data_IF_723385531714
#
_entry.id   IF_723385531714
#
_cell.length_a   1.000
_cell.length_b   1.000
_cell.length_c   1.000
_cell.angle_alpha   90.00
_cell.angle_beta   90.00
_cell.angle_gamma   90.00
#
_symmetry.space_group_name_H-M   'P 1'
#
loop_
_entity.id
_entity.type
_entity.pdbx_description
1 polymer ?
#
# COMPACT_ATOMS: atom_id res chain seq x y z
N UNK A 1 14.19 9.10 3.06
CA UNK A 1 13.27 8.54 2.75
C UNK A 1 12.82 7.63 3.11
N UNK A 2 13.84 6.69 2.49
CA UNK A 2 13.60 5.40 3.30
C UNK A 2 12.64 4.91 4.34
N UNK A 3 12.78 5.29 5.24
CA UNK A 3 12.08 5.37 7.01
C UNK A 3 10.60 5.82 6.84
N UNK A 4 10.54 7.10 6.35
CA UNK A 4 9.35 7.22 5.89
C UNK A 4 8.40 6.42 5.14
N UNK A 5 9.03 6.07 3.69
CA UNK A 5 7.77 5.69 2.80
C UNK A 5 8.12 3.85 2.81
N UNK A 6 9.37 3.62 3.22
CA UNK A 6 9.59 2.15 3.13
C UNK A 6 10.12 2.02 1.53
N UNK A 7 10.57 3.22 0.85
CA UNK A 7 11.23 3.52 -0.17
C UNK A 7 12.37 4.51 -0.76
N UNK A 8 13.58 3.95 -0.94
CA UNK A 8 14.14 4.83 -1.45
C UNK A 8 13.92 5.94 -2.81
N UNK A 9 14.66 6.92 -3.15
CA UNK A 9 14.18 7.92 -4.31
C UNK A 9 13.84 7.38 -5.16
N UNK A 10 15.24 6.06 -5.13
CA UNK A 10 15.01 5.51 -7.14
C UNK A 10 13.33 4.43 -7.19
N UNK A 11 13.27 3.97 -6.05
CA UNK A 11 12.27 3.03 -6.19
C UNK A 11 10.70 3.89 -6.31
N UNK A 12 10.97 5.30 -5.92
CA UNK A 12 9.99 6.07 -5.56
C UNK A 12 9.51 6.82 -7.06
N UNK A 13 10.78 6.81 -7.77
CA UNK A 13 10.66 7.05 -9.62
C UNK A 13 9.90 6.55 -10.36
N UNK A 14 10.86 5.12 -10.25
CA UNK A 14 9.95 3.70 -10.88
C UNK A 14 9.09 3.36 -10.73
N UNK A 15 8.11 3.71 -9.17
CA UNK A 15 6.55 3.53 -8.73
C UNK A 15 6.07 4.73 -10.00
N UNK A 16 6.31 5.93 -9.82
CA UNK A 16 5.91 7.43 -10.41
C UNK A 16 5.96 7.46 -11.75
N UNK A 17 6.95 6.57 -12.63
CA UNK A 17 7.11 6.12 -13.83
C UNK A 17 6.19 4.98 -14.41
N UNK A 18 5.68 3.71 -13.88
CA UNK A 18 4.85 2.98 -13.95
C UNK A 18 2.92 3.65 -13.57
N UNK A 19 3.16 4.29 -12.49
CA UNK A 19 1.65 4.86 -12.68
C UNK A 19 1.43 5.76 -13.75
N UNK A 20 2.82 6.66 -13.83
CA UNK A 20 2.35 7.53 -14.90
C UNK A 20 2.12 6.91 -16.52
N UNK A 21 2.55 5.84 -16.53
CA UNK A 21 2.56 4.86 -17.72
C UNK A 21 0.73 4.22 -18.16
N UNK A 22 0.82 3.80 -16.64
CA UNK A 22 -0.69 2.91 -16.51
C UNK A 22 -1.98 4.37 -16.86
N UNK A 23 -1.80 5.76 -16.69
CA UNK A 23 -2.66 6.68 -16.96
C UNK A 23 -2.50 7.03 -18.23
N UNK A 24 -1.91 6.78 -19.16
CA UNK A 24 -1.86 7.39 -20.59
C UNK A 24 -2.60 7.09 -21.54
N UNK A 25 -4.12 7.26 -20.61
CA UNK A 25 -5.13 7.67 -21.39
C UNK A 25 -6.23 8.58 -20.88
N UNK A 26 -6.05 8.91 -19.59
CA UNK A 26 -7.00 9.93 -18.99
C UNK A 26 -6.68 11.19 -19.16
N UNK A 27 -7.91 12.08 -19.60
CA UNK A 27 -7.63 13.28 -19.76
C UNK A 27 -7.30 14.61 -18.40
N UNK A 28 -6.71 14.40 -17.01
CA UNK A 28 -5.81 15.17 -16.65
C UNK A 28 -5.49 14.42 -15.36
N UNK A 29 -4.42 14.19 -14.45
CA UNK A 29 -3.81 13.48 -13.43
C UNK A 29 -5.13 14.16 -12.07
N UNK A 30 -5.60 13.07 -11.50
CA UNK A 30 -6.80 12.72 -10.41
C UNK A 30 -5.62 13.45 -8.85
N UNK A 31 -4.02 13.39 -8.86
CA UNK A 31 -3.42 13.92 -7.86
C UNK A 31 -3.50 15.59 -8.14
N UNK A 32 -3.16 15.89 -6.70
CA UNK A 32 -3.22 17.58 -6.83
C UNK A 32 -2.02 18.36 -7.67
N UNK A 33 -2.15 18.75 -8.49
CA UNK A 33 -1.04 19.72 -8.98
C UNK A 33 0.18 20.97 -8.67
N UNK A 34 0.30 21.05 -7.43
CA UNK A 34 0.87 21.48 -6.40
C UNK A 34 1.85 20.47 -5.17
N UNK A 35 1.38 18.98 -5.22
CA UNK A 35 2.28 18.06 -5.04
C UNK A 35 3.13 17.99 -5.56
N UNK A 36 2.40 17.84 -6.95
CA UNK A 36 3.14 16.75 -8.42
C UNK A 36 2.63 15.01 -7.62
N UNK A 37 3.25 14.46 -8.53
CA UNK A 37 3.15 13.05 -8.76
C UNK A 37 4.15 12.60 -7.52
N UNK A 38 4.83 12.90 -8.00
CA UNK A 38 6.26 12.36 -6.75
C UNK A 38 6.35 12.46 -5.15
N UNK A 39 5.41 13.88 -4.92
CA UNK A 39 5.12 13.83 -3.42
C UNK A 39 3.74 13.32 -3.10
N UNK A 40 2.76 12.98 -4.09
CA UNK A 40 1.48 12.78 -3.71
C UNK A 40 2.00 10.94 -3.77
N UNK A 41 2.51 10.38 -4.51
CA UNK A 41 3.28 8.99 -3.86
C UNK A 41 3.94 8.80 -2.64
N UNK A 42 5.18 9.87 -2.40
CA UNK A 42 5.37 9.63 -1.24
C UNK A 42 4.69 9.75 -0.01
N UNK A 43 3.77 10.90 -0.31
CA UNK A 43 2.24 10.94 1.18
C UNK A 43 1.81 9.78 1.49
N UNK A 44 1.61 9.43 -0.18
CA UNK A 44 0.66 8.06 0.15
C UNK A 44 1.09 7.01 0.67
N UNK A 45 2.56 6.44 0.65
CA UNK A 45 3.63 5.96 0.78
C UNK A 45 3.57 6.08 2.67
N UNK A 46 4.06 7.33 3.00
CA UNK A 46 3.70 7.70 4.08
C UNK A 46 2.80 7.31 5.02
N UNK A 47 1.63 7.46 4.49
CA UNK A 47 0.43 7.25 5.39
C UNK A 47 0.50 5.96 5.62
N UNK A 48 0.29 5.31 4.40
CA UNK A 48 -0.38 3.58 4.22
C UNK A 48 1.31 2.96 5.68
N UNK A 49 2.17 3.56 5.60
CA UNK A 49 3.09 2.81 6.38
C UNK A 49 3.48 3.23 7.71
N UNK A 50 2.63 4.50 8.11
CA UNK A 50 3.40 4.57 9.17
C UNK A 50 2.19 5.51 10.47
N UNK A 51 0.96 5.39 9.55
CA UNK A 51 -0.42 5.73 10.33
C UNK A 51 -0.52 6.81 10.73
N UNK A 52 0.39 7.92 9.90
CA UNK A 52 0.18 9.62 10.18
C UNK A 52 -0.91 9.54 10.50
N UNK A 53 -0.91 11.21 10.83
CA UNK A 53 -2.43 11.74 10.03
C UNK A 53 -1.77 12.55 9.53
N UNK A 54 -3.11 12.99 8.26
CA UNK A 54 -2.70 13.62 7.29
C UNK A 54 -2.52 14.94 7.05
N UNK A 55 -2.59 15.37 8.98
CA UNK A 55 -2.52 16.65 9.33
C UNK A 55 -0.72 16.77 9.40
N UNK A 56 -0.70 16.20 10.02
CA UNK A 56 0.95 15.86 10.33
C UNK A 56 1.72 16.08 9.08
N UNK A 57 1.19 15.00 7.94
CA UNK A 57 1.81 15.04 6.22
C UNK A 57 1.80 16.14 5.88
N UNK A 58 0.74 16.94 5.83
CA UNK A 58 0.42 17.98 5.35
C UNK A 58 1.45 19.58 5.63
N UNK A 59 1.69 19.61 7.07
CA UNK A 59 2.55 20.18 7.95
C UNK A 59 4.14 19.89 6.75
N UNK A 60 4.30 18.50 7.32
CA UNK A 60 6.00 18.43 6.67
C UNK A 60 5.81 18.49 5.18
N UNK A 61 5.19 18.26 4.20
CA UNK A 61 5.16 19.06 3.22
C UNK A 61 4.70 20.29 2.40
N UNK A 62 4.26 21.03 3.40
CA UNK A 62 3.68 22.51 3.62
C UNK A 62 2.68 22.77 2.54
N UNK A 63 1.35 21.44 2.82
CA UNK A 63 0.17 21.67 1.94
C UNK A 63 -0.43 21.38 3.05
N UNK A 64 -1.94 21.94 2.93
CA UNK A 64 -3.12 21.87 3.70
C UNK A 64 -3.41 20.59 4.08
N UNK A 65 -4.38 20.02 5.03
CA UNK A 65 -4.63 18.46 5.08
C UNK A 65 -5.94 17.93 3.89
N UNK A 66 -6.51 19.01 3.47
CA UNK A 66 -7.55 18.16 2.55
C UNK A 66 -6.55 18.31 1.30
N UNK A 67 -5.68 18.66 0.73
CA UNK A 67 -4.62 18.14 -0.34
C UNK A 67 -3.84 16.89 -0.02
N UNK A 68 -3.69 16.68 0.88
CA UNK A 68 -2.96 15.07 1.52
C UNK A 68 -4.00 14.30 1.07
N UNK A 69 -5.15 14.55 1.58
CA UNK A 69 -6.27 13.62 1.68
C UNK A 69 -6.34 13.45 0.03
N UNK A 70 -6.79 14.24 -0.77
CA UNK A 70 -7.40 14.17 -2.13
C UNK A 70 -5.45 12.89 -2.77
N UNK A 71 -4.70 13.72 -2.44
CA UNK A 71 -3.74 12.76 -3.22
C UNK A 71 -3.11 11.41 -2.44
N UNK A 72 -3.72 10.92 -1.39
CA UNK A 72 -4.04 9.72 -0.85
C UNK A 72 -4.91 8.62 -1.17
N UNK A 73 -6.29 9.58 -1.65
CA UNK A 73 -7.48 8.85 -2.39
C UNK A 73 -7.46 9.05 -3.88
N UNK A 74 -6.37 9.68 -4.95
CA UNK A 74 -6.29 9.32 -6.09
C UNK A 74 -5.15 8.29 -6.22
N UNK A 75 -3.95 8.33 -5.95
CA UNK A 75 -2.52 7.37 -5.77
C UNK A 75 -2.91 6.18 -5.14
N UNK A 76 -3.47 6.09 -4.05
CA UNK A 76 -3.86 4.65 -3.45
C UNK A 76 -4.35 3.67 -4.06
N UNK A 77 -5.52 3.68 -5.25
CA UNK A 77 -6.01 2.86 -6.15
C UNK A 77 -4.85 2.14 -7.57
N UNK A 78 -4.06 3.43 -7.90
CA UNK A 78 -2.97 3.22 -8.97
C UNK A 78 -1.97 2.48 -8.44
N UNK A 79 -1.75 2.40 -6.75
CA UNK A 79 0.26 2.02 -6.83
C UNK A 79 -0.80 0.07 -7.17
N UNK A 80 -1.52 -0.67 -6.38
CA UNK A 80 -1.69 -2.01 -6.83
C UNK A 80 -1.65 -2.16 -8.21
N UNK A 81 -2.74 -1.52 -9.25
CA UNK A 81 -1.98 -1.68 -10.39
C UNK A 81 -1.47 -1.46 -10.99
N UNK A 82 -0.28 -0.66 -10.67
CA UNK A 82 1.11 -0.61 -10.77
C UNK A 82 2.11 -1.31 -10.84
N UNK A 83 2.08 -1.68 -10.10
CA UNK A 83 2.76 -3.52 -9.05
C UNK A 83 2.19 -4.89 -9.66
N UNK A 84 0.70 -4.79 -10.21
CA UNK A 84 0.21 -5.94 -10.20
C UNK A 84 1.29 -6.81 -10.84
N UNK A 85 1.74 -6.81 -12.02
CA UNK A 85 2.66 -7.90 -12.47
C UNK A 85 3.91 -8.77 -11.54
N UNK A 86 4.42 -7.35 -10.31
CA UNK A 86 5.42 -8.17 -9.85
C UNK A 86 5.29 -8.46 -8.74
N UNK A 87 3.56 -8.82 -8.39
CA UNK A 87 3.08 -9.18 -7.21
C UNK A 87 2.78 -10.75 -7.72
N UNK A 88 3.98 -11.69 -7.09
CA UNK A 88 3.60 -13.30 -7.26
C UNK A 88 2.09 -13.54 -6.93
N UNK A 89 1.53 -14.95 -7.90
CA UNK A 89 0.17 -15.55 -8.02
C UNK A 89 0.59 -16.92 -7.19
N UNK A 90 -0.56 -17.31 -6.57
CA UNK A 90 -0.02 -19.12 -6.06
C UNK A 90 0.48 -20.01 -7.54
N UNK A 91 0.57 -19.65 -8.48
CA UNK A 91 0.95 -20.44 -9.46
C UNK A 91 2.44 -20.17 -9.56
N UNK A 92 2.66 -19.26 -9.48
CA UNK A 92 4.01 -18.94 -9.22
C UNK A 92 5.32 -19.38 -8.20
N UNK A 93 3.94 -19.98 -7.30
CA UNK A 93 5.01 -20.76 -6.18
C UNK A 93 5.55 -22.53 -6.96
N UNK A 94 6.84 -22.24 -6.84
CA UNK A 94 7.50 -23.40 -6.98
C UNK A 94 7.24 -24.86 -6.34
N UNK A 95 6.12 -25.86 -6.75
CA UNK A 95 5.75 -26.59 -6.49
C UNK A 95 6.32 -27.81 -5.68
N UNK A 96 8.33 -27.85 -5.82
CA UNK A 96 9.32 -28.75 -5.31
C UNK A 96 9.91 -27.63 -4.12
N UNK A 97 9.23 -26.63 -3.60
CA UNK A 97 9.94 -25.73 -2.62
C UNK A 97 9.16 -25.90 -1.23
N UNK A 98 9.99 -26.30 -0.06
CA UNK A 98 9.36 -25.78 1.14
C UNK A 98 8.58 -24.23 1.45
N UNK A 99 7.47 -24.38 1.79
CA UNK A 99 6.79 -22.65 2.32
C UNK A 99 6.66 -22.75 3.95
N UNK A 100 7.08 -21.72 4.68
CA UNK A 100 6.65 -21.77 5.80
C UNK A 100 4.76 -20.70 5.44
N UNK A 101 3.76 -21.70 5.70
CA UNK A 101 2.53 -20.13 5.72
C UNK A 101 2.38 -19.90 7.20
N UNK A 102 2.22 -19.06 7.38
CA UNK A 102 1.70 -17.77 8.93
C UNK A 102 0.05 -17.39 8.60
N UNK A 103 -0.65 -17.43 9.46
CA UNK A 103 -1.87 -16.39 8.89
C UNK A 103 -1.65 -14.99 10.28
N UNK A 104 -1.66 -14.18 10.00
CA UNK A 104 -1.70 -13.08 10.83
C UNK A 104 -2.98 -12.08 11.10
N UNK A 105 -3.41 -11.34 11.88
CA UNK A 105 -4.43 -10.32 11.94
C UNK A 105 -3.91 -9.22 11.52
N UNK A 106 -4.47 -8.69 10.48
CA UNK A 106 -3.84 -7.08 10.70
C UNK A 106 -5.24 -6.34 11.34
N UNK A 107 -4.92 -5.31 12.35
CA UNK A 107 -6.09 -4.57 12.78
C UNK A 107 -6.55 -3.29 11.83
N UNK A 108 -7.60 -3.38 12.20
CA UNK A 108 -8.74 -2.11 10.96
C UNK A 108 -9.01 -1.28 11.99
N UNK A 109 -8.67 0.20 11.47
CA UNK A 109 -9.38 1.31 12.48
C UNK A 109 -10.63 1.78 12.20
N UNK A 110 -11.18 1.53 11.37
CA UNK A 110 -12.48 1.60 11.70
C UNK A 110 -13.22 0.17 10.47
N UNK A 111 -14.32 -0.52 11.76
CA UNK A 111 -14.87 -1.77 11.00
C UNK A 111 -17.05 -1.20 10.93
N UNK A 112 -17.09 0.21 11.01
CA UNK A 112 -18.40 0.68 11.17
C UNK A 112 -19.01 -0.27 9.68
N UNK A 113 -19.90 -1.00 10.23
CA UNK A 113 -21.01 -1.59 9.08
C UNK A 113 -19.93 -3.05 8.43
N UNK A 114 -18.90 -3.46 9.50
CA UNK A 114 -18.37 -4.42 8.54
C UNK A 114 -17.60 -6.15 9.68
N UNK A 115 -19.20 -6.20 10.00
CA UNK A 115 -19.60 -7.17 11.65
C UNK A 115 -18.58 -8.54 11.18
N UNK A 116 -18.19 -8.52 9.91
CA UNK A 116 -17.83 -9.98 9.51
C UNK A 116 -16.29 -9.76 9.35
N UNK A 117 -15.52 -8.60 9.93
CA UNK A 117 -14.07 -8.27 10.44
C UNK A 117 -13.69 -8.68 11.55
N UNK A 118 -14.77 -9.20 12.27
CA UNK A 118 -14.82 -9.72 14.12
C UNK A 118 -13.79 -10.88 14.33
N UNK A 119 -12.77 -10.80 14.96
CA UNK A 119 -11.97 -12.17 15.19
C UNK A 119 -12.12 -12.33 16.43
N UNK A 120 -12.98 -13.23 16.88
CA UNK A 120 -13.31 -13.86 18.27
C UNK A 120 -12.11 -14.27 18.92
N UNK A 121 -10.93 -14.96 18.39
CA UNK A 121 -9.84 -16.07 18.92
C UNK A 121 -9.23 -14.20 19.27
N UNK A 122 -9.07 -13.44 18.81
CA UNK A 122 -8.26 -12.00 18.88
C UNK A 122 -8.93 -10.87 20.05
N UNK A 123 -10.02 -10.78 19.76
CA UNK A 123 -11.33 -9.70 20.55
C UNK A 123 -11.15 -8.57 19.74
N UNK A 124 -10.95 -8.31 18.21
CA UNK A 124 -10.46 -7.22 17.94
C UNK A 124 -11.38 -7.72 15.89
N UNK A 125 -11.27 -6.45 15.76
CA UNK A 125 -11.53 -6.53 14.54
C UNK A 125 -9.81 -6.33 13.39
N UNK A 126 -10.19 -6.87 11.92
CA UNK A 126 -8.87 -6.85 11.36
C UNK A 126 -9.22 -7.92 10.08
N UNK A 127 -8.49 -7.97 9.32
CA UNK A 127 -8.44 -8.96 8.20
C UNK A 127 -7.20 -9.98 7.96
N UNK A 128 -8.07 -11.33 7.93
CA UNK A 128 -6.87 -12.69 8.33
C UNK A 128 -5.35 -12.14 6.64
N UNK A 129 -4.66 -12.63 7.02
CA UNK A 129 -4.04 -12.16 5.93
C UNK A 129 -2.65 -13.30 6.32
N UNK A 130 -2.57 -14.14 5.29
CA UNK A 130 -1.69 -15.44 4.98
C UNK A 130 -0.55 -15.55 4.17
N UNK A 131 0.56 -15.14 4.80
CA UNK A 131 1.83 -15.23 4.54
C UNK A 131 2.24 -16.20 4.16
N UNK A 132 2.75 -16.69 2.87
CA UNK A 132 3.86 -18.01 2.03
C UNK A 132 5.52 -17.03 2.06
N UNK A 133 6.25 -17.84 2.75
CA UNK A 133 7.73 -17.42 2.28
C UNK A 133 8.10 -18.54 2.35
N UNK A 134 9.25 -18.51 1.76
CA UNK A 134 10.63 -19.79 2.13
C UNK A 134 11.01 -19.89 3.13
N UNK A 135 11.89 -21.12 3.22
CA UNK A 135 12.28 -21.53 4.45
C UNK A 135 13.60 -20.64 4.81
N UNK A 136 13.66 -19.78 3.98
CA UNK A 136 14.84 -18.23 3.92
C UNK A 136 14.74 -16.95 4.23
N UNK A 137 13.17 -17.44 4.27
CA UNK A 137 12.74 -15.69 5.15
C UNK A 137 12.56 -15.15 3.61
N UNK A 138 12.55 -15.55 2.72
CA UNK A 138 11.80 -14.19 1.44
C UNK A 138 10.40 -14.70 1.05
N UNK A 139 9.75 -13.64 1.44
CA UNK A 139 8.46 -13.42 1.24
C UNK A 139 7.78 -13.72 -0.07
N UNK A 140 7.09 -14.82 -0.47
CA UNK A 140 6.39 -15.33 -2.22
C UNK A 140 5.13 -14.94 -2.07
N UNK A 141 4.21 -14.58 -0.79
CA UNK A 141 2.85 -14.75 -1.20
C UNK A 141 2.38 -13.53 -0.10
N UNK A 142 1.40 -13.01 -0.31
CA UNK A 142 0.00 -12.55 0.84
C UNK A 142 -0.96 -12.84 0.12
N UNK A 143 -1.97 -13.76 0.75
CA UNK A 143 -3.17 -13.15 0.51
C UNK A 143 -4.33 -12.77 1.43
N UNK A 144 -5.19 -12.47 1.50
CA UNK A 144 -5.76 -11.48 2.45
C UNK A 144 -7.74 -12.97 2.30
N UNK A 145 -7.71 -13.45 3.25
CA UNK A 145 -8.83 -14.38 3.64
C UNK A 145 -10.21 -13.41 4.15
#
# INVERSE_FOLDING_TARGET
MYHTTGFDREEIIDLCIRINSAERGTDAPNWPPCLGLFKSVAATLTYMRHNRTQAEIGESLGVSQPTVSRSISAITPLIPESVREFVPTADDLDPDAQYILDGTLLPCWSWAGHKELYSGKHKTTGMNVQVACTIYGKLDRKSVV
#
